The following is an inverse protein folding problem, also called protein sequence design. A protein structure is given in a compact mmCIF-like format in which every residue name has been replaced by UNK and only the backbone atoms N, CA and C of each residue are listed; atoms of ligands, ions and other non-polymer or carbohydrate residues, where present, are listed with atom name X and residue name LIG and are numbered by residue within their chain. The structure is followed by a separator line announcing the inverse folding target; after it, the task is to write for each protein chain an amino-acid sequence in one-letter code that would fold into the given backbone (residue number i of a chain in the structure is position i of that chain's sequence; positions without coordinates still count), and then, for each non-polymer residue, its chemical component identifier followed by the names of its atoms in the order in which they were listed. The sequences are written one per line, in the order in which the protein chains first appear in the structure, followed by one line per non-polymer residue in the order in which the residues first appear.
data_IF_375167948824
#
_entry.id   IF_375167948824
#
_cell.length_a   1.000
_cell.length_b   1.000
_cell.length_c   1.000
_cell.angle_alpha   90.00
_cell.angle_beta   90.00
_cell.angle_gamma   90.00
#
_symmetry.space_group_name_H-M   'P 1'
#
loop_
_entity.id
_entity.type
_entity.pdbx_description
1 polymer ?
#
# COMPACT_ATOMS: atom_id res chain seq x y z
N UNK A 1 -0.99 40.03 21.20
CA UNK A 1 0.05 39.09 22.15
C UNK A 1 0.87 38.34 20.81
N UNK A 2 0.80 38.09 19.88
CA UNK A 2 2.45 37.51 18.62
C UNK A 2 3.23 38.46 18.61
N UNK A 3 3.41 39.67 19.40
CA UNK A 3 4.35 40.30 19.09
C UNK A 3 5.06 40.44 20.20
N UNK A 4 4.56 39.75 21.04
CA UNK A 4 5.60 39.43 22.68
C UNK A 4 6.34 38.09 22.78
N UNK A 5 6.63 37.70 21.97
CA UNK A 5 7.30 36.19 21.55
C UNK A 5 8.31 35.66 20.70
N UNK A 6 9.49 35.90 21.77
CA UNK A 6 10.96 35.45 21.10
C UNK A 6 11.01 33.75 20.71
N UNK A 7 11.78 33.56 19.76
CA UNK A 7 11.88 32.12 19.61
C UNK A 7 13.45 31.83 20.14
N UNK A 8 13.92 30.98 20.63
CA UNK A 8 15.38 30.95 20.96
C UNK A 8 15.48 29.55 20.33
N UNK A 9 16.94 29.86 19.48
CA UNK A 9 16.98 28.10 19.00
C UNK A 9 18.64 27.89 19.39
N UNK A 10 18.80 26.51 20.31
CA UNK A 10 19.61 25.98 21.20
C UNK A 10 20.29 24.47 19.95
N UNK A 11 21.73 25.16 19.72
CA UNK A 11 22.51 23.92 19.01
C UNK A 11 22.16 22.70 19.98
N UNK A 12 21.38 21.72 19.36
CA UNK A 12 21.74 20.03 19.80
C UNK A 12 22.36 20.06 19.42
N UNK A 13 23.99 19.16 20.30
CA UNK A 13 25.10 18.43 19.97
C UNK A 13 24.92 16.93 19.25
N UNK A 14 25.06 17.46 18.25
CA UNK A 14 25.06 15.71 17.31
C UNK A 14 25.72 14.37 18.05
N UNK A 15 24.68 13.72 18.18
CA UNK A 15 24.86 12.70 19.21
C UNK A 15 24.77 11.55 17.94
N UNK A 16 25.87 10.72 18.58
CA UNK A 16 26.03 9.36 17.18
C UNK A 16 24.42 8.17 17.17
N UNK A 17 23.95 8.04 16.26
CA UNK A 17 22.75 7.62 16.15
C UNK A 17 22.74 6.87 14.32
N UNK A 18 22.29 5.80 14.34
CA UNK A 18 21.70 4.73 13.68
C UNK A 18 20.42 4.68 13.37
N UNK A 19 19.87 4.44 12.42
CA UNK A 19 18.46 4.53 11.95
C UNK A 19 18.39 3.36 11.40
N UNK A 20 17.45 2.29 11.78
CA UNK A 20 16.73 1.61 10.27
C UNK A 20 15.58 2.52 9.92
N UNK A 21 15.88 3.29 8.62
CA UNK A 21 15.05 4.46 7.71
C UNK A 21 13.72 3.55 7.39
N UNK A 22 13.92 1.82 6.39
CA UNK A 22 13.44 1.39 6.03
C UNK A 22 13.62 0.07 6.13
N UNK A 23 11.61 -0.86 6.23
CA UNK A 23 12.10 -2.54 6.54
C UNK A 23 10.91 -2.25 4.77
N UNK A 24 11.36 -2.88 4.01
CA UNK A 24 10.23 -3.45 2.66
C UNK A 24 10.18 -4.79 2.58
N UNK A 25 9.08 -5.40 2.20
CA UNK A 25 9.04 -7.17 2.19
C UNK A 25 7.67 -7.39 1.27
N UNK A 26 7.59 -8.47 0.97
CA UNK A 26 6.19 -8.98 0.66
C UNK A 26 5.17 -8.96 1.73
N UNK A 27 4.12 -8.75 1.63
CA UNK A 27 2.70 -8.65 2.39
C UNK A 27 2.23 -9.76 2.60
N UNK A 28 2.67 -10.54 1.64
CA UNK A 28 1.90 -11.92 2.03
C UNK A 28 3.13 -13.09 1.24
N UNK A 29 3.21 -14.63 1.83
CA UNK A 29 4.26 -15.38 1.18
C UNK A 29 3.32 -16.64 1.21
N UNK A 30 4.22 -17.63 0.87
CA UNK A 30 3.51 -19.22 0.39
C UNK A 30 4.34 -19.53 1.83
N UNK A 31 3.60 -20.81 2.35
CA UNK A 31 4.65 -21.54 3.31
C UNK A 31 5.53 -22.45 2.57
N UNK A 32 6.61 -22.45 3.12
CA UNK A 32 7.78 -22.98 2.80
C UNK A 32 8.45 -21.80 1.98
N UNK A 33 8.07 -20.56 1.30
CA UNK A 33 8.91 -19.58 0.24
C UNK A 33 10.30 -19.17 1.77
N UNK A 34 10.58 -18.04 0.90
CA UNK A 34 11.81 -17.37 1.60
C UNK A 34 10.75 -15.82 1.73
N UNK A 35 10.35 -15.04 2.41
CA UNK A 35 10.13 -13.92 2.77
C UNK A 35 11.32 -13.19 2.37
N UNK A 36 11.60 -12.46 1.07
CA UNK A 36 12.32 -11.26 1.23
C UNK A 36 12.58 -9.92 2.21
N UNK A 37 13.17 -9.95 2.68
CA UNK A 37 13.27 -8.39 3.76
C UNK A 37 14.32 -7.30 3.01
N UNK A 38 13.89 -6.35 2.52
CA UNK A 38 15.36 -5.20 2.37
C UNK A 38 15.12 -4.53 3.21
N UNK A 39 16.15 -3.72 3.90
CA UNK A 39 16.30 -3.16 4.89
C UNK A 39 17.43 -1.88 4.52
N UNK A 40 17.26 -0.47 4.91
CA UNK A 40 17.91 0.46 4.89
C UNK A 40 17.94 0.80 6.39
N UNK A 41 19.74 1.28 6.71
CA UNK A 41 19.90 1.59 7.41
C UNK A 41 21.06 2.93 7.75
N UNK A 42 20.57 4.00 8.13
CA UNK A 42 21.23 4.93 8.03
C UNK A 42 21.97 6.04 9.25
N UNK A 43 23.04 6.05 9.86
CA UNK A 43 23.95 6.82 9.96
C UNK A 43 24.00 8.55 10.11
N UNK A 44 22.69 9.14 11.34
CA UNK A 44 22.25 10.63 11.07
C UNK A 44 22.58 11.60 12.05
N UNK A 45 23.92 11.35 12.49
CA UNK A 45 24.96 11.71 13.26
C UNK A 45 26.03 10.98 13.85
N UNK A 46 27.70 11.53 13.33
CA UNK A 46 28.25 11.16 13.33
C UNK A 46 29.11 10.24 12.32
N UNK A 47 30.52 9.66 12.80
CA UNK A 47 31.08 8.47 11.58
C UNK A 47 30.49 7.61 11.92
N UNK A 48 29.62 7.05 10.30
CA UNK A 48 29.35 5.64 10.34
C UNK A 48 30.29 4.51 10.85
N UNK A 49 29.47 3.86 11.50
CA UNK A 49 30.39 2.41 11.52
C UNK A 49 30.64 1.95 10.52
N UNK A 50 31.68 0.88 10.01
CA UNK A 50 32.16 0.07 8.54
C UNK A 50 30.88 -1.03 8.38
N UNK A 51 30.25 -1.38 9.72
CA UNK A 51 28.88 -1.89 9.69
C UNK A 51 28.10 -2.22 10.95
N UNK A 52 27.01 -2.71 10.23
CA UNK A 52 25.92 -2.90 11.99
C UNK A 52 25.08 -4.17 11.60
N UNK A 53 24.79 -5.07 13.10
CA UNK A 53 24.43 -6.14 12.46
C UNK A 53 22.80 -6.02 12.86
N UNK A 54 21.60 -6.59 11.96
CA UNK A 54 20.70 -6.20 11.87
C UNK A 54 19.60 -7.93 11.86
N UNK A 55 19.17 -7.90 12.87
CA UNK A 55 18.12 -9.33 13.19
C UNK A 55 17.24 -9.26 13.10
N UNK A 56 16.14 -10.02 12.64
CA UNK A 56 14.93 -10.47 12.47
C UNK A 56 14.12 -11.11 13.50
N UNK A 57 12.90 -10.57 14.23
CA UNK A 57 12.38 -11.87 15.20
C UNK A 57 11.03 -11.48 14.69
N UNK A 58 9.88 -12.76 15.19
CA UNK A 58 8.77 -12.96 15.87
C UNK A 58 8.79 -13.39 17.05
N UNK A 59 7.82 -12.63 17.42
CA UNK A 59 7.28 -12.97 18.93
C UNK A 59 8.82 -12.48 19.54
N UNK A 60 9.11 -13.60 20.74
CA UNK A 60 10.45 -13.79 21.23
C UNK A 60 11.99 -14.39 20.00
N UNK A 61 11.25 -15.21 19.12
CA UNK A 61 12.41 -15.60 18.49
C UNK A 61 13.22 -14.79 17.39
N UNK A 62 14.16 -15.41 17.28
CA UNK A 62 15.04 -14.71 15.81
C UNK A 62 14.76 -15.61 15.31
N UNK A 63 14.92 -15.25 13.85
CA UNK A 63 14.59 -16.07 12.64
C UNK A 63 15.62 -15.72 11.66
N UNK A 64 16.65 -14.45 11.67
CA UNK A 64 17.42 -14.27 10.48
C UNK A 64 18.50 -13.49 11.39
N UNK A 65 19.77 -12.80 10.80
CA UNK A 65 20.71 -12.14 10.58
C UNK A 65 21.78 -11.38 9.91
N UNK A 66 22.23 -10.37 9.80
CA UNK A 66 22.66 -10.31 8.23
C UNK A 66 23.83 -8.70 9.25
N UNK A 67 24.65 -8.68 8.41
CA UNK A 67 25.73 -7.79 8.50
C UNK A 67 25.28 -6.91 7.11
N UNK A 68 24.74 -5.18 7.69
CA UNK A 68 24.71 -4.36 6.79
C UNK A 68 26.06 -3.61 6.48
N UNK A 69 26.57 -3.76 5.48
CA UNK A 69 27.96 -2.76 5.55
C UNK A 69 27.70 -1.34 4.90
N UNK A 70 28.72 -0.26 5.32
CA UNK A 70 28.91 1.02 4.95
C UNK A 70 29.95 1.39 3.73
N UNK A 71 29.82 1.12 2.70
CA UNK A 71 30.94 0.82 2.02
C UNK A 71 31.50 2.29 1.63
N UNK A 72 31.27 3.31 1.93
CA UNK A 72 31.65 4.80 1.53
C UNK A 72 31.04 5.57 2.19
N UNK A 73 29.69 6.00 2.56
CA UNK A 73 28.92 6.44 3.17
C UNK A 73 27.86 6.56 4.60
N UNK A 74 26.76 7.39 4.83
CA UNK A 74 25.96 7.02 5.94
C UNK A 74 25.03 6.30 5.77
N UNK A 75 25.03 5.31 4.82
CA UNK A 75 23.62 4.59 4.60
C UNK A 75 24.50 3.46 3.98
N UNK A 76 23.96 2.29 4.75
CA UNK A 76 24.16 0.74 4.13
C UNK A 76 22.69 0.18 3.61
N UNK A 77 22.73 -0.91 2.99
CA UNK A 77 21.66 -1.45 2.70
C UNK A 77 21.86 -2.93 2.38
N UNK A 78 20.80 -3.63 2.89
CA UNK A 78 20.90 -5.12 2.93
C UNK A 78 19.88 -6.14 2.49
N UNK A 79 19.83 -7.39 1.81
CA UNK A 79 18.01 -8.08 1.35
C UNK A 79 19.02 -9.38 2.61
N UNK A 80 17.72 -9.66 3.39
CA UNK A 80 17.65 -10.57 4.42
C UNK A 80 16.09 -11.60 3.81
N UNK A 81 16.58 -12.62 3.60
CA UNK A 81 15.87 -13.93 3.68
C UNK A 81 15.30 -14.19 4.76
N UNK A 82 14.06 -14.26 5.06
CA UNK A 82 13.71 -15.23 6.41
C UNK A 82 12.46 -16.41 5.89
N UNK A 83 12.71 -17.20 6.57
CA UNK A 83 12.09 -18.61 6.25
C UNK A 83 11.17 -18.62 6.53
N UNK A 84 9.65 -18.44 6.32
CA UNK A 84 8.62 -18.72 6.29
C UNK A 84 7.99 -20.12 7.20
N UNK A 85 8.86 -21.20 6.91
CA UNK A 85 8.57 -21.94 8.18
C UNK A 85 9.02 -21.53 9.97
N UNK A 86 9.78 -20.79 9.47
CA UNK A 86 10.51 -20.09 11.78
C UNK A 86 8.93 -19.12 12.11
N UNK A 87 7.77 -18.68 10.79
CA UNK A 87 7.35 -17.54 11.31
C UNK A 87 6.05 -18.07 11.76
N UNK A 88 5.93 -19.20 11.59
CA UNK A 88 3.78 -19.65 11.77
C UNK A 88 3.19 -19.00 10.00
N UNK A 89 2.09 -19.89 10.54
CA UNK A 89 0.98 -19.62 9.65
C UNK A 89 -0.06 -18.41 9.85
N UNK A 90 -0.59 -17.37 8.79
CA UNK A 90 -1.10 -16.40 9.06
C UNK A 90 -0.76 -15.32 9.08
N UNK A 91 -1.32 -14.24 9.66
CA UNK A 91 -0.70 -12.94 9.84
C UNK A 91 0.15 -12.89 10.91
N UNK A 92 1.35 -12.51 10.79
CA UNK A 92 2.62 -12.73 11.72
C UNK A 92 3.58 -10.89 11.53
N UNK A 93 3.81 -10.21 12.33
CA UNK A 93 4.72 -8.98 12.88
C UNK A 93 5.87 -9.75 13.04
N UNK A 94 6.98 -9.20 11.87
CA UNK A 94 8.18 -9.09 11.80
C UNK A 94 8.86 -8.03 12.67
N UNK A 95 9.88 -8.01 13.48
CA UNK A 95 10.29 -7.14 14.29
C UNK A 95 11.94 -6.69 13.54
N UNK A 96 12.47 -6.20 13.12
CA UNK A 96 13.41 -6.04 12.24
C UNK A 96 14.53 -4.66 13.17
N UNK A 97 15.31 -5.20 13.90
CA UNK A 97 16.36 -4.12 14.71
C UNK A 97 18.21 -4.13 14.30
N UNK A 98 18.27 -3.27 14.74
CA UNK A 98 19.97 -3.02 15.12
C UNK A 98 20.05 -3.60 16.28
N UNK A 99 20.95 -4.31 16.52
CA UNK A 99 21.70 -5.08 17.18
C UNK A 99 23.00 -4.39 17.79
N UNK A 100 23.11 -3.92 18.65
CA UNK A 100 24.16 -3.12 19.69
C UNK A 100 24.73 -1.88 19.29
N UNK A 101 23.61 -1.17 18.34
CA UNK A 101 23.88 0.29 17.93
C UNK A 101 24.54 1.30 18.98
N UNK A 102 23.57 1.04 20.33
CA UNK A 102 24.39 1.91 21.60
C UNK A 102 24.59 3.32 21.01
N UNK A 103 23.58 3.63 21.03
CA UNK A 103 23.09 5.00 20.16
C UNK A 103 21.83 6.18 21.04
N UNK A 104 21.93 7.56 20.20
CA UNK A 104 20.80 7.77 21.21
C UNK A 104 19.70 7.95 21.45
N UNK A 105 19.29 7.27 20.24
CA UNK A 105 17.53 7.69 19.95
C UNK A 105 17.49 6.00 19.79
N UNK A 106 17.22 5.06 20.27
CA UNK A 106 16.72 3.34 20.74
C UNK A 106 15.55 3.15 19.83
N UNK A 107 14.41 3.89 20.13
CA UNK A 107 13.23 4.04 18.93
C UNK A 107 13.53 4.46 17.66
N UNK A 108 14.84 4.21 16.95
CA UNK A 108 14.69 4.26 15.44
C UNK A 108 15.74 2.99 15.30
N UNK A 109 15.46 2.12 16.12
CA UNK A 109 16.67 0.87 15.88
C UNK A 109 15.34 -0.55 15.61
N UNK A 110 14.33 0.07 16.07
CA UNK A 110 13.42 -0.84 14.96
C UNK A 110 12.27 -0.62 14.39
N UNK A 111 11.91 -1.25 13.35
CA UNK A 111 10.77 -1.18 12.41
C UNK A 111 10.13 -2.55 12.62
N UNK A 112 8.87 -2.57 12.12
CA UNK A 112 7.66 -3.54 11.91
C UNK A 112 7.34 -3.43 10.42
N UNK A 113 7.19 -4.87 10.19
CA UNK A 113 7.05 -5.74 8.93
C UNK A 113 5.62 -6.86 9.08
N UNK A 114 4.56 -6.21 8.80
CA UNK A 114 3.56 -7.35 8.52
C UNK A 114 3.56 -8.25 7.51
N UNK A 115 3.89 -9.48 7.87
CA UNK A 115 3.41 -10.27 6.60
C UNK A 115 2.21 -11.53 6.83
N UNK A 116 1.84 -11.84 5.76
CA UNK A 116 0.71 -13.06 6.21
C UNK A 116 1.27 -14.50 5.30
N UNK A 117 1.44 -15.55 5.84
CA UNK A 117 1.65 -16.69 5.22
C UNK A 117 0.66 -17.62 5.31
N UNK A 118 0.79 -17.58 3.66
CA UNK A 118 -1.23 -18.73 3.23
C UNK A 118 0.08 -20.07 3.70
N UNK A 119 -1.04 -20.48 3.38
CA UNK A 119 -0.97 -22.53 3.67
C UNK A 119 -0.95 -22.85 2.02
N UNK A 120 -1.08 -22.07 1.16
CA UNK A 120 -1.49 -22.62 0.06
C UNK A 120 -1.15 -21.76 -1.26
N UNK A 121 -0.35 -21.36 -2.15
CA UNK A 121 -0.15 -20.77 -3.39
C UNK A 121 -1.21 -20.19 -4.02
N UNK A 122 -1.69 -18.72 -3.77
CA UNK A 122 -2.67 -18.38 -3.63
C UNK A 122 -3.32 -18.27 -5.07
N UNK A 123 -2.39 -17.68 -6.08
CA UNK A 123 -2.53 -17.41 -7.52
C UNK A 123 -1.86 -18.41 -8.55
N UNK A 124 -1.64 -19.40 -9.12
CA UNK A 124 -1.10 -19.94 -10.07
C UNK A 124 -1.11 -19.89 -11.32
N UNK A 125 -0.65 -19.33 -12.61
CA UNK A 125 -0.53 -19.21 -13.53
C UNK A 125 0.29 -19.77 -14.85
N UNK A 126 -0.16 -20.73 -15.65
CA UNK A 126 0.56 -21.31 -16.36
C UNK A 126 0.46 -21.20 -17.61
N UNK A 127 1.42 -21.40 -18.51
CA UNK A 127 1.37 -20.70 -20.13
C UNK A 127 1.94 -21.76 -20.85
N UNK A 128 1.50 -22.54 -21.81
CA UNK A 128 1.93 -23.13 -22.43
C UNK A 128 1.55 -23.12 -24.13
N UNK A 129 1.66 -22.73 -24.95
CA UNK A 129 3.32 -22.08 -25.37
C UNK A 129 3.18 -20.72 -23.83
N UNK A 130 4.58 -20.19 -24.23
CA UNK A 130 4.87 -18.72 -23.90
C UNK A 130 4.32 -17.67 -24.61
N UNK A 131 3.63 -16.62 -24.30
CA UNK A 131 3.30 -15.68 -24.87
C UNK A 131 2.98 -14.08 -24.20
N UNK A 132 2.42 -13.06 -24.99
CA UNK A 132 2.45 -11.51 -24.14
C UNK A 132 1.68 -11.82 -23.52
N UNK A 133 -0.13 -12.42 -23.71
CA UNK A 133 -0.97 -12.08 -22.70
C UNK A 133 -0.24 -12.87 -21.61
N UNK A 134 -0.26 -14.09 -21.72
CA UNK A 134 0.14 -14.71 -20.33
C UNK A 134 1.00 -13.74 -19.43
N UNK A 135 2.22 -13.42 -20.25
CA UNK A 135 3.11 -12.11 -19.56
C UNK A 135 2.31 -11.07 -18.83
N UNK A 136 1.69 -10.25 -19.68
CA UNK A 136 0.88 -9.32 -19.40
C UNK A 136 -0.02 -9.53 -17.98
N UNK A 137 -0.73 -10.32 -18.29
CA UNK A 137 -1.39 -10.98 -17.10
C UNK A 137 -0.72 -11.42 -15.94
N UNK A 138 0.54 -12.02 -15.82
CA UNK A 138 1.16 -12.25 -14.19
C UNK A 138 1.72 -11.19 -13.63
N UNK A 139 2.35 -9.96 -14.47
CA UNK A 139 2.65 -8.48 -14.20
C UNK A 139 1.02 -8.08 -13.62
N UNK A 140 0.38 -8.06 -13.94
CA UNK A 140 -1.49 -7.42 -13.75
C UNK A 140 -1.19 -8.10 -12.57
N UNK A 141 -1.46 -9.29 -12.60
CA UNK A 141 -1.85 -9.90 -11.25
C UNK A 141 -0.94 -9.77 -9.71
N UNK A 142 0.16 -9.49 -10.57
CA UNK A 142 0.87 -9.44 -9.28
C UNK A 142 1.13 -8.23 -8.52
N UNK A 143 0.63 -7.18 -9.35
CA UNK A 143 0.12 -5.65 -8.94
C UNK A 143 -1.45 -5.81 -8.03
N UNK A 144 -2.20 -7.00 -8.34
CA UNK A 144 -3.36 -6.35 -8.33
C UNK A 144 -4.11 -7.46 -7.80
N UNK A 145 -3.71 -8.26 -7.59
CA UNK A 145 -4.09 -10.06 -6.30
C UNK A 145 -3.34 -9.40 -5.09
N UNK A 146 -4.75 -9.81 -4.05
CA UNK A 146 -3.84 -9.97 -2.61
C UNK A 146 -3.36 -11.27 -1.99
N UNK A 147 -3.03 -12.02 -2.94
CA UNK A 147 -2.40 -13.24 -2.79
C UNK A 147 -1.49 -13.54 -3.61
N UNK A 148 -0.12 -14.60 -2.99
CA UNK A 148 1.22 -14.55 -4.16
C UNK A 148 0.48 -15.32 -4.95
N UNK A 149 1.67 -14.44 -6.41
CA UNK A 149 1.16 -15.04 -7.39
C UNK A 149 2.65 -16.25 -7.98
N UNK A 150 2.37 -17.11 -8.01
CA UNK A 150 3.25 -17.93 -9.59
C UNK A 150 3.30 -18.29 -10.79
N UNK A 151 3.73 -17.88 -11.68
CA UNK A 151 3.78 -18.07 -13.41
C UNK A 151 4.86 -18.74 -13.43
N UNK A 152 4.62 -19.62 -14.31
CA UNK A 152 5.52 -20.81 -15.23
C UNK A 152 4.95 -20.50 -16.64
N UNK A 153 6.15 -20.84 -17.01
CA UNK A 153 6.18 -20.11 -18.84
C UNK A 153 6.54 -21.45 -19.51
N UNK A 154 6.08 -22.25 -20.68
CA UNK A 154 7.03 -23.48 -20.94
C UNK A 154 7.29 -22.19 -22.63
N UNK A 155 8.90 -22.36 -22.46
CA UNK A 155 9.49 -21.47 -23.56
C UNK A 155 10.17 -22.72 -24.22
N UNK A 156 10.55 -23.87 -24.20
CA UNK A 156 10.79 -24.90 -24.73
C UNK A 156 10.22 -25.68 -24.73
N UNK A 157 9.52 -26.75 -25.28
CA UNK A 157 8.42 -28.22 -25.34
C UNK A 157 9.10 -29.06 -24.13
N UNK A 158 10.64 -29.37 -23.60
CA UNK A 158 10.79 -29.61 -22.47
C UNK A 158 11.02 -29.66 -21.00
N UNK A 159 11.00 -28.15 -21.02
CA UNK A 159 11.27 -27.09 -20.16
C UNK A 159 10.44 -25.85 -19.56
N UNK A 160 10.30 -26.42 -18.15
CA UNK A 160 9.15 -25.24 -17.52
C UNK A 160 10.50 -23.67 -17.23
N UNK A 161 9.80 -22.54 -17.57
CA UNK A 161 10.14 -21.80 -16.56
C UNK A 161 9.60 -20.63 -15.84
N UNK A 162 9.92 -20.62 -14.62
CA UNK A 162 9.64 -19.06 -13.42
C UNK A 162 9.41 -18.05 -14.31
N UNK A 163 8.34 -17.99 -13.99
CA UNK A 163 7.87 -16.29 -14.78
C UNK A 163 8.73 -15.49 -13.90
N UNK A 164 9.33 -15.33 -12.60
CA UNK A 164 9.63 -14.37 -11.71
C UNK A 164 11.06 -14.25 -12.09
N UNK A 165 12.11 -14.84 -12.53
CA UNK A 165 13.34 -14.74 -12.94
C UNK A 165 13.42 -15.71 -14.03
N UNK A 166 12.93 -16.15 -15.32
CA UNK A 166 13.33 -17.56 -15.62
C UNK A 166 13.93 -18.81 -15.44
N UNK A 167 14.63 -18.77 -13.89
CA UNK A 167 14.99 -19.83 -14.04
C UNK A 167 14.13 -21.12 -14.34
N UNK A 168 14.88 -22.38 -14.48
CA UNK A 168 14.02 -23.51 -15.12
C UNK A 168 13.32 -24.21 -13.87
N UNK A 169 12.53 -24.64 -14.47
CA UNK A 169 11.40 -25.34 -12.82
C UNK A 169 10.96 -26.67 -13.43
N UNK A 170 10.95 -27.74 -12.71
CA UNK A 170 10.78 -29.01 -13.11
C UNK A 170 9.01 -29.41 -13.42
N UNK A 171 8.72 -30.06 -14.23
CA UNK A 171 7.47 -30.21 -14.61
C UNK A 171 6.29 -31.26 -13.05
N UNK A 172 7.09 -31.69 -12.19
CA UNK A 172 6.39 -31.80 -11.09
C UNK A 172 6.38 -30.60 -10.08
N UNK A 173 7.72 -30.10 -9.88
CA UNK A 173 7.04 -28.95 -9.59
C UNK A 173 5.97 -27.64 -9.92
N UNK A 174 5.45 -28.01 -11.21
CA UNK A 174 4.73 -26.93 -12.01
C UNK A 174 3.55 -28.02 -11.37
N UNK A 175 3.46 -29.39 -11.50
CA UNK A 175 2.08 -30.24 -11.23
C UNK A 175 1.88 -30.41 -9.57
N UNK A 176 2.65 -29.68 -8.69
CA UNK A 176 2.46 -29.64 -7.36
C UNK A 176 2.06 -27.95 -6.60
N UNK A 177 2.67 -27.15 -7.99
CA UNK A 177 2.03 -25.79 -7.40
C UNK A 177 0.51 -25.60 -8.00
N UNK A 178 0.22 -26.51 -9.39
CA UNK A 178 -1.16 -26.15 -9.71
C UNK A 178 -2.40 -26.87 -8.89
N UNK A 179 -1.80 -28.01 -8.44
CA UNK A 179 -2.48 -28.69 -7.67
C UNK A 179 -3.05 -28.42 -6.35
N UNK A 180 -1.99 -27.53 -5.92
CA UNK A 180 -2.38 -26.60 -4.66
C UNK A 180 -2.79 -25.12 -4.84
N UNK A 181 -3.11 -24.49 -5.91
CA UNK A 181 -3.34 -23.29 -6.15
C UNK A 181 -5.31 -22.90 -5.89
N UNK A 182 -5.14 -21.45 -4.82
CA UNK A 182 -5.93 -21.76 -4.67
C UNK A 182 -7.20 -20.95 -5.83
N UNK A 183 -6.71 -20.15 -6.95
CA UNK A 183 -7.02 -19.90 -7.92
C UNK A 183 -6.03 -20.57 -9.15
N UNK A 184 -6.47 -21.58 -10.43
CA UNK A 184 -5.64 -21.93 -11.19
C UNK A 184 -5.59 -21.24 -12.33
N UNK A 185 -4.98 -20.48 -12.95
CA UNK A 185 -4.79 -20.20 -14.25
C UNK A 185 -4.27 -20.44 -15.32
N UNK A 186 -5.15 -21.16 -16.55
CA UNK A 186 -4.41 -22.25 -17.40
C UNK A 186 -4.63 -21.09 -18.92
N UNK A 187 -3.39 -21.33 -19.63
CA UNK A 187 -3.59 -20.85 -20.95
C UNK A 187 -3.06 -21.87 -21.89
N UNK A 188 -3.36 -21.82 -23.39
CA UNK A 188 -3.19 -23.11 -24.18
C UNK A 188 -2.96 -23.93 -23.86
N UNK A 189 -2.20 -24.68 -24.39
CA UNK A 189 -1.83 -26.59 -24.03
C UNK A 189 -1.75 -26.88 -22.47
N UNK A 190 -1.50 -25.62 -21.60
CA UNK A 190 -1.69 -25.84 -20.36
C UNK A 190 -3.03 -26.59 -19.40
N UNK A 191 -3.87 -25.82 -20.65
CA UNK A 191 -5.45 -26.63 -19.94
C UNK A 191 -5.54 -28.00 -19.25
N UNK A 192 -5.10 -28.75 -19.90
CA UNK A 192 -4.97 -30.33 -19.12
C UNK A 192 -4.53 -30.25 -17.54
N UNK A 193 -3.79 -29.20 -17.23
CA UNK A 193 -3.06 -29.42 -15.61
C UNK A 193 -4.25 -28.57 -15.05
N UNK A 194 -5.89 -28.33 -15.50
CA UNK A 194 -6.69 -28.16 -14.85
C UNK A 194 -7.28 -29.28 -14.46
N UNK A 195 -7.18 -30.51 -15.34
CA UNK A 195 -7.62 -31.73 -14.54
C UNK A 195 -7.03 -32.53 -13.48
N UNK A 196 -8.52 -32.45 -12.03
CA UNK A 196 -7.77 -32.86 -10.64
C UNK A 196 -7.42 -32.16 -10.31
N UNK A 197 -7.29 -30.40 -10.17
CA UNK A 197 -6.86 -29.58 -9.35
C UNK A 197 -8.20 -29.15 -8.42
N UNK A 198 -7.77 -29.02 -6.75
CA UNK A 198 -8.25 -28.36 -5.77
C UNK A 198 -8.58 -26.81 -5.88
N UNK A 199 -8.36 -26.42 -6.98
CA UNK A 199 -8.63 -24.58 -6.66
C UNK A 199 -10.15 -23.69 -6.81
N UNK A 200 -10.12 -23.32 -6.12
CA UNK A 200 -11.77 -22.74 -6.04
C UNK A 200 -11.94 -21.90 -7.12
N UNK A 201 -10.77 -21.48 -7.68
CA UNK A 201 -11.10 -20.88 -8.89
C UNK A 201 -10.51 -21.01 -10.09
N UNK A 202 -10.86 -21.27 -11.26
CA UNK A 202 -10.11 -21.66 -13.03
C UNK A 202 -10.75 -20.55 -13.88
N UNK A 203 -9.28 -19.90 -14.43
CA UNK A 203 -9.40 -19.20 -15.40
C UNK A 203 -8.54 -19.89 -16.30
N UNK A 204 -9.64 -20.04 -17.61
CA UNK A 204 -8.97 -20.77 -18.67
C UNK A 204 -8.94 -19.42 -19.90
N UNK A 205 -8.01 -20.15 -20.31
CA UNK A 205 -7.60 -19.43 -21.70
C UNK A 205 -7.08 -20.49 -22.86
N UNK A 206 -8.32 -21.24 -23.72
CA UNK A 206 -8.37 -22.56 -24.31
C UNK A 206 -6.81 -22.16 -25.73
N UNK A 207 -6.35 -23.08 -25.94
CA UNK A 207 -5.64 -23.07 -26.84
C UNK A 207 -6.41 -22.37 -28.46
N UNK A 208 -5.37 -21.89 -29.30
CA UNK A 208 -5.91 -21.30 -30.16
C UNK A 208 -6.06 -23.12 -31.06
N UNK A 209 -6.76 -23.52 -31.64
CA UNK A 209 -7.06 -24.69 -32.32
C UNK A 209 -7.07 -24.15 -33.97
N UNK A 210 -7.23 -25.27 -34.90
CA UNK A 210 -7.41 -24.91 -36.28
C UNK A 210 -8.86 -24.17 -36.70
N UNK A 211 -9.72 -24.22 -35.81
CA UNK A 211 -11.13 -23.07 -35.37
C UNK A 211 -10.88 -22.03 -35.39
N UNK A 212 -9.51 -21.17 -34.83
CA UNK A 212 -8.98 -20.05 -34.68
C UNK A 212 -9.59 -19.06 -35.61
N UNK A 213 -9.68 -17.84 -35.48
CA UNK A 213 -10.14 -16.93 -36.09
C UNK A 213 -9.82 -15.87 -36.21
N UNK A 214 -8.59 -15.34 -36.79
CA UNK A 214 -7.45 -14.53 -37.11
C UNK A 214 -8.45 -12.96 -37.41
N UNK A 215 -8.15 -11.80 -36.75
CA UNK A 215 -8.71 -10.83 -37.47
C UNK A 215 -8.52 -9.65 -35.95
N UNK A 216 -9.17 -8.72 -36.46
CA UNK A 216 -9.59 -7.40 -35.36
C UNK A 216 -10.61 -7.46 -34.58
N UNK A 217 -10.74 -8.09 -33.44
CA UNK A 217 -11.96 -8.21 -33.18
C UNK A 217 -12.09 -7.42 -31.43
N UNK A 218 -13.17 -6.23 -31.80
CA UNK A 218 -13.59 -5.04 -31.21
C UNK A 218 -14.33 -5.47 -30.08
N UNK A 219 -14.66 -5.44 -29.00
CA UNK A 219 -14.57 -5.69 -27.86
C UNK A 219 -15.65 -4.90 -27.02
N UNK A 220 -16.77 -5.16 -26.14
CA UNK A 220 -17.99 -4.46 -25.95
C UNK A 220 -18.07 -5.05 -24.70
N UNK A 221 -18.29 -4.27 -23.56
CA UNK A 221 -18.25 -4.78 -21.81
C UNK A 221 -20.02 -5.01 -22.52
N UNK A 222 -20.70 -6.22 -21.18
CA UNK A 222 -21.55 -6.63 -20.96
C UNK A 222 -21.78 -5.99 -19.48
N UNK A 223 -23.50 -5.15 -18.98
CA UNK A 223 -23.22 -4.94 -17.87
C UNK A 223 -23.68 -5.86 -16.81
N UNK A 224 -23.84 -6.99 -17.30
CA UNK A 224 -24.50 -8.37 -16.54
C UNK A 224 -23.18 -9.04 -16.51
N UNK A 225 -22.22 -9.00 -15.38
CA UNK A 225 -21.26 -10.20 -15.48
C UNK A 225 -20.75 -9.48 -13.79
N UNK A 226 -19.74 -10.14 -13.33
CA UNK A 226 -18.92 -9.86 -11.86
C UNK A 226 -18.24 -9.22 -12.04
N UNK A 227 -17.32 -9.08 -13.71
CA UNK A 227 -16.65 -7.99 -13.79
C UNK A 227 -16.75 -6.76 -14.71
N UNK A 228 -18.42 -6.40 -15.22
CA UNK A 228 -19.02 -5.21 -15.34
C UNK A 228 -18.36 -4.33 -14.48
N UNK A 229 -17.92 -4.02 -13.28
CA UNK A 229 -17.53 -2.76 -12.56
C UNK A 229 -16.26 -2.76 -13.57
N UNK A 230 -15.68 -3.47 -13.58
CA UNK A 230 -14.03 -2.97 -14.34
C UNK A 230 -13.83 -2.26 -15.53
N UNK A 231 -15.30 -2.35 -16.19
CA UNK A 231 -15.78 -1.68 -17.70
C UNK A 231 -16.53 -0.69 -17.64
N UNK A 232 -16.63 -0.11 -16.41
CA UNK A 232 -17.99 0.82 -16.30
C UNK A 232 -17.60 1.94 -16.23
N UNK A 233 -17.96 3.13 -17.43
CA UNK A 233 -17.75 4.19 -17.91
C UNK A 233 -16.63 4.04 -18.82
N UNK A 234 -15.92 3.07 -19.29
CA UNK A 234 -14.92 3.01 -20.07
C UNK A 234 -15.21 2.61 -21.54
N UNK A 235 -14.58 3.32 -22.67
CA UNK A 235 -15.64 2.76 -23.84
C UNK A 235 -14.51 1.50 -25.08
N UNK A 236 -14.65 0.12 -24.12
CA UNK A 236 -14.00 -1.10 -24.31
C UNK A 236 -14.32 -0.86 -26.14
N UNK A 237 -15.02 -0.52 -26.57
CA UNK A 237 -14.82 -0.80 -28.39
C UNK A 237 -13.56 0.38 -29.25
N UNK A 238 -13.35 0.85 -28.31
CA UNK A 238 -12.12 1.88 -28.79
C UNK A 238 -10.78 1.92 -28.43
N UNK A 239 -10.96 0.42 -27.83
CA UNK A 239 -9.51 -0.33 -27.29
C UNK A 239 -9.23 -1.14 -28.36
N UNK A 240 -7.79 -1.59 -28.15
CA UNK A 240 -6.99 -2.08 -29.40
C UNK A 240 -7.78 -3.32 -29.56
N UNK A 241 -8.45 -3.77 -30.75
CA UNK A 241 -8.71 -4.79 -31.09
C UNK A 241 -7.88 -6.49 -30.40
N UNK A 242 -8.53 -7.53 -30.30
CA UNK A 242 -7.85 -8.57 -29.77
C UNK A 242 -7.31 -9.10 -31.36
N UNK A 243 -6.42 -10.23 -31.47
CA UNK A 243 -5.80 -10.84 -33.07
C UNK A 243 -6.87 -11.99 -32.99
N UNK A 244 -7.42 -12.61 -32.22
CA UNK A 244 -8.33 -13.82 -32.71
C UNK A 244 -9.03 -14.40 -31.90
N UNK A 245 -10.19 -15.33 -32.48
CA UNK A 245 -10.88 -15.56 -31.39
C UNK A 245 -11.37 -17.24 -31.82
N UNK A 246 -11.08 -17.79 -30.26
CA UNK A 246 -11.60 -19.09 -30.57
C UNK A 246 -12.72 -18.77 -30.27
N UNK A 247 -13.60 -20.38 -31.33
CA UNK A 247 -14.88 -19.99 -31.26
C UNK A 247 -15.62 -21.26 -30.03
N UNK A 248 -15.65 -20.66 -28.91
CA UNK A 248 -16.03 -21.65 -27.33
C UNK A 248 -17.38 -20.86 -27.25
N UNK A 249 -18.77 -21.75 -27.65
CA UNK A 249 -19.88 -21.66 -26.80
C UNK A 249 -19.92 -21.73 -25.61
N UNK A 250 -20.42 -20.33 -24.41
CA UNK A 250 -21.08 -20.52 -23.16
C UNK A 250 -22.26 -21.45 -23.28
N UNK A 251 -22.36 -22.36 -21.72
CA UNK A 251 -23.38 -23.07 -21.69
C UNK A 251 -24.66 -21.99 -20.82
N UNK A 252 -25.88 -22.22 -20.97
CA UNK A 252 -26.79 -21.98 -20.79
C UNK A 252 -26.35 -21.65 -19.14
N UNK A 253 -27.08 -20.36 -18.28
CA UNK A 253 -26.70 -19.63 -17.47
C UNK A 253 -25.39 -18.89 -17.45
N UNK A 254 -24.67 -19.20 -18.01
CA UNK A 254 -22.76 -18.63 -17.93
C UNK A 254 -23.49 -17.23 -18.10
N UNK A 255 -22.74 -16.33 -17.30
CA UNK A 255 -23.01 -15.07 -17.83
C UNK A 255 -21.53 -14.85 -18.66
N UNK A 256 -21.52 -13.54 -19.53
CA UNK A 256 -20.78 -12.84 -20.53
C UNK A 256 -20.63 -11.50 -20.09
N UNK A 257 -19.32 -11.28 -19.76
CA UNK A 257 -18.60 -10.00 -19.62
C UNK A 257 -17.92 -9.26 -20.73
N UNK A 258 -17.49 -9.85 -21.64
CA UNK A 258 -17.17 -9.35 -23.40
C UNK A 258 -17.20 -10.00 -23.97
N UNK A 259 -18.11 -9.30 -25.09
CA UNK A 259 -18.83 -10.05 -26.27
C UNK A 259 -17.59 -9.39 -27.78
N UNK A 260 -17.38 -10.19 -28.49
CA UNK A 260 -16.36 -9.75 -29.60
C UNK A 260 -17.26 -9.46 -30.99
N UNK A 261 -16.55 -8.05 -31.95
CA UNK A 261 -16.81 -8.65 -33.02
C UNK A 261 -16.27 -8.00 -34.15
N UNK A 262 -15.84 -9.16 -35.23
CA UNK A 262 -14.43 -9.10 -36.16
C UNK A 262 -14.95 -8.04 -37.06
N UNK A 263 -13.97 -6.87 -37.23
CA UNK A 263 -14.12 -5.71 -37.81
C UNK A 263 -15.20 -4.50 -37.24
N UNK A 264 -15.98 -4.91 -35.89
CA UNK A 264 -17.13 -4.44 -35.55
C UNK A 264 -18.45 -4.67 -36.52
N UNK A 265 -18.73 -5.62 -37.24
CA UNK A 265 -19.39 -6.21 -38.02
C UNK A 265 -19.68 -7.57 -37.55
N UNK A 266 -21.01 -8.04 -38.31
CA UNK A 266 -21.80 -9.76 -37.57
C UNK A 266 -21.96 -9.69 -36.35
N UNK A 267 -22.69 -10.89 -36.16
CA UNK A 267 -22.65 -11.26 -34.54
C UNK A 267 -21.81 -11.11 -33.99
N UNK A 268 -22.27 -10.20 -33.06
CA UNK A 268 -21.51 -10.91 -31.09
C UNK A 268 -21.01 -11.32 -31.01
N UNK A 269 -19.75 -12.26 -30.61
CA UNK A 269 -19.60 -13.66 -30.35
C UNK A 269 -18.91 -13.30 -28.98
N UNK A 270 -19.05 -14.01 -27.81
CA UNK A 270 -18.84 -14.67 -26.05
C UNK A 270 -17.44 -14.69 -26.18
N UNK A 271 -16.46 -14.21 -25.61
CA UNK A 271 -15.38 -13.50 -25.56
C UNK A 271 -14.81 -13.78 -24.59
N UNK A 272 -15.11 -13.18 -23.25
CA UNK A 272 -15.07 -13.55 -21.80
C UNK A 272 -16.25 -13.65 -21.13
N UNK A 273 -16.52 -14.76 -20.40
CA UNK A 273 -17.94 -15.33 -19.76
C UNK A 273 -17.34 -16.63 -18.94
N UNK A 274 -17.99 -16.60 -17.86
CA UNK A 274 -18.01 -17.41 -16.53
C UNK A 274 -19.25 -17.91 -15.98
N UNK A 275 -18.93 -19.00 -15.06
CA UNK A 275 -19.88 -19.49 -13.56
C UNK A 275 -19.80 -19.98 -12.76
N UNK A 276 -20.46 -20.35 -12.09
CA UNK A 276 -20.22 -20.85 -10.94
C UNK A 276 -21.03 -22.15 -10.76
N UNK A 277 -19.76 -23.56 -10.87
CA UNK A 277 -20.49 -24.54 -10.36
C UNK A 277 -20.34 -25.11 -9.43
N UNK A 278 -21.40 -25.30 -8.09
CA UNK A 278 -21.74 -25.84 -6.85
C UNK A 278 -20.75 -24.52 -6.60
N UNK A 279 -19.33 -24.86 -5.85
CA UNK A 279 -18.00 -24.25 -4.70
C UNK A 279 -16.79 -23.74 -6.13
N UNK A 280 -16.81 -23.86 -7.11
CA UNK A 280 -15.99 -23.98 -8.27
C UNK A 280 -16.29 -22.71 -9.39
N UNK A 281 -16.10 -21.21 -9.35
CA UNK A 281 -15.63 -20.81 -9.99
C UNK A 281 -14.87 -20.64 -11.42
N UNK A 282 -15.09 -20.67 -12.71
CA UNK A 282 -14.71 -20.77 -14.07
C UNK A 282 -14.81 -19.66 -14.78
N UNK A 283 -13.92 -18.73 -15.17
CA UNK A 283 -13.87 -17.72 -16.18
C UNK A 283 -13.14 -18.23 -17.23
N UNK A 284 -13.35 -18.13 -18.69
CA UNK A 284 -13.28 -18.49 -19.66
C UNK A 284 -12.60 -17.23 -20.88
N UNK A 285 -11.10 -17.32 -21.37
CA UNK A 285 -11.10 -16.26 -22.11
C UNK A 285 -10.99 -16.67 -23.61
N UNK A 286 -11.63 -16.42 -24.45
CA UNK A 286 -11.78 -16.74 -25.61
C UNK A 286 -11.18 -15.83 -26.95
N UNK A 287 -10.86 -15.18 -26.56
CA UNK A 287 -9.74 -14.22 -27.39
C UNK A 287 -8.05 -14.34 -26.94
N UNK A 288 -7.37 -14.07 -27.98
CA UNK A 288 -5.97 -13.74 -27.85
C UNK A 288 -5.53 -12.09 -28.23
N UNK A 289 -4.64 -11.78 -27.89
CA UNK A 289 -4.11 -10.03 -27.96
C UNK A 289 -4.51 -9.44 -26.69
N UNK A 290 -5.19 -9.14 -25.99
CA UNK A 290 -5.85 -8.52 -24.68
C UNK A 290 -4.61 -7.45 -24.07
N UNK A 291 -3.09 -7.92 -24.35
CA UNK A 291 -1.75 -7.67 -23.49
C UNK A 291 -1.56 -6.34 -24.15
N UNK A 292 -2.42 -6.15 -25.41
CA UNK A 292 -2.48 -4.78 -26.45
C UNK A 292 -3.33 -3.49 -25.28
N UNK A 293 -4.44 -3.90 -24.64
CA UNK A 293 -4.87 -2.85 -23.59
C UNK A 293 -3.96 -2.21 -22.68
N UNK A 294 -3.17 -3.39 -21.74
CA UNK A 294 -1.89 -2.88 -21.08
C UNK A 294 -0.91 -2.40 -21.79
N UNK A 295 -0.59 -2.72 -22.61
CA UNK A 295 1.06 -2.17 -23.83
C UNK A 295 0.59 -0.51 -23.92
N UNK A 296 -0.78 -0.35 -24.60
CA UNK A 296 -0.63 0.94 -24.88
C UNK A 296 -0.64 2.14 -23.47
N UNK A 297 -1.20 1.77 -22.34
CA UNK A 297 -1.18 2.75 -21.11
C UNK A 297 -2.82 3.20 -21.31
N UNK A 298 -3.06 4.27 -20.55
CA UNK A 298 -4.04 5.38 -20.31
C UNK A 298 -5.18 4.43 -20.01
N UNK A 299 -6.66 4.43 -19.94
CA UNK A 299 -7.32 4.17 -20.04
C UNK A 299 -7.71 2.64 -19.79
N UNK A 300 -6.98 2.08 -21.29
CA UNK A 300 -7.22 0.56 -21.63
C UNK A 300 -6.79 -0.01 -20.52
N UNK A 301 -5.09 0.30 -19.97
CA UNK A 301 -4.50 0.36 -19.17
C UNK A 301 -5.22 -0.11 -17.49
N UNK A 302 -5.71 0.67 -16.87
CA UNK A 302 -6.52 0.60 -15.73
C UNK A 302 -7.33 -0.22 -16.44
N UNK A 303 -8.63 -0.13 -17.61
CA UNK A 303 -9.34 -1.04 -17.39
C UNK A 303 -8.78 -2.64 -17.39
N UNK A 304 -7.62 -3.01 -18.04
CA UNK A 304 -7.41 -4.35 -17.94
C UNK A 304 -6.74 -4.66 -16.20
N UNK A 305 -6.37 -3.83 -15.77
CA UNK A 305 -5.66 -3.89 -14.33
C UNK A 305 -7.27 -4.44 -13.70
N UNK A 306 -8.26 -3.09 -13.70
CA UNK A 306 -9.31 -3.76 -13.12
C UNK A 306 -10.15 -5.12 -12.99
N UNK A 307 -10.17 -4.94 -14.59
CA UNK A 307 -10.37 -6.15 -15.21
C UNK A 307 -9.84 -7.72 -14.65
N UNK A 308 -8.58 -7.71 -14.20
CA UNK A 308 -8.04 -8.73 -14.08
C UNK A 308 -8.06 -9.25 -12.58
N UNK A 309 -8.16 -7.60 -11.45
CA UNK A 309 -8.53 -7.85 -10.20
C UNK A 309 -9.72 -8.17 -10.11
N UNK A 310 -10.89 -7.46 -10.60
CA UNK A 310 -12.48 -8.03 -10.90
C UNK A 310 -12.75 -9.81 -10.42
N UNK A 311 -11.49 -10.08 -11.88
CA UNK A 311 -12.05 -11.79 -12.22
C UNK A 311 -11.85 -12.41 -11.08
N UNK A 312 -10.07 -12.27 -11.03
CA UNK A 312 -9.15 -12.65 -10.14
C UNK A 312 -9.91 -12.51 -8.45
N UNK A 313 -10.44 -11.65 -7.81
CA UNK A 313 -11.93 -11.46 -6.79
C UNK A 313 -12.82 -12.46 -7.24
N UNK A 314 -13.46 -12.29 -7.96
CA UNK A 314 -15.07 -13.22 -8.29
C UNK A 314 -14.56 -14.55 -7.99
N UNK A 315 -13.30 -14.77 -8.82
CA UNK A 315 -12.79 -16.24 -8.86
C UNK A 315 -12.43 -16.99 -7.51
N UNK A 316 -11.71 -15.74 -6.86
CA UNK A 316 -11.75 -16.47 -5.49
C UNK A 316 -12.05 -16.32 -4.23
N UNK A 317 -14.01 -15.93 -4.75
CA UNK A 317 -15.04 -15.90 -3.90
C UNK A 317 -15.54 -14.40 -3.54
N UNK A 318 -15.03 -13.41 -3.98
CA UNK A 318 -15.47 -12.06 -3.86
C UNK A 318 -14.94 -11.36 -2.25
N UNK A 319 -14.02 -10.66 -2.11
CA UNK A 319 -14.39 -10.00 -0.85
C UNK A 319 -13.53 -11.77 0.42
N UNK A 320 -12.27 -11.19 0.37
CA UNK A 320 -12.11 -12.14 1.52
C UNK A 320 -13.03 -11.56 2.99
N UNK A 321 -13.80 -12.82 3.18
CA UNK A 321 -14.88 -13.11 4.02
C UNK A 321 -13.91 -13.07 5.68
N UNK A 322 -12.81 -12.91 5.68
CA UNK A 322 -11.70 -13.18 6.71
C UNK A 322 -11.80 -11.73 6.95
N UNK A 323 -11.49 -11.07 6.39
CA UNK A 323 -11.04 -9.46 6.74
C UNK A 323 -12.36 -8.73 6.88
N UNK A 324 -13.37 -9.20 6.53
CA UNK A 324 -14.99 -8.64 7.06
C UNK A 324 -15.03 -6.62 6.11
N UNK A 325 -15.75 -5.74 6.88
CA UNK A 325 -16.68 -4.96 6.04
C UNK A 325 -15.32 -3.73 5.38
N UNK A 326 -14.49 -3.82 6.11
CA UNK A 326 -13.30 -2.64 5.95
C UNK A 326 -11.94 -3.58 5.95
N UNK A 327 -10.74 -2.51 5.46
CA UNK A 327 -9.13 -2.95 5.47
C UNK A 327 -9.00 -1.87 5.27
N UNK A 328 -7.47 -1.86 6.28
CA UNK A 328 -6.39 -1.23 6.99
C UNK A 328 -5.78 -1.04 5.55
N UNK A 329 -5.89 0.63 4.91
CA UNK A 329 -4.93 1.08 3.97
C UNK A 329 -3.18 0.35 3.89
N UNK A 330 -2.90 1.00 5.27
CA UNK A 330 -1.44 0.33 5.41
C UNK A 330 -1.84 -0.19 7.19
N UNK A 331 -0.96 -1.43 7.01
CA UNK A 331 -1.22 -2.10 8.29
C UNK A 331 -0.31 -1.75 9.32
N UNK A 332 0.92 -0.97 8.77
CA UNK A 332 1.72 -1.14 9.83
C UNK A 332 2.26 0.32 9.43
N UNK A 333 2.05 1.49 10.87
CA UNK A 333 2.70 3.00 10.35
C UNK A 333 3.45 3.18 11.63
N UNK A 334 3.90 4.24 11.37
CA UNK A 334 5.35 5.29 12.22
C UNK A 334 4.58 5.61 13.71
N UNK A 335 5.07 5.78 14.54
CA UNK A 335 4.36 6.60 15.45
C UNK A 335 3.98 8.15 14.78
N UNK A 336 2.78 8.93 15.55
CA UNK A 336 2.25 9.93 15.12
C UNK A 336 1.56 9.73 13.36
N UNK A 337 1.23 8.97 12.96
CA UNK A 337 0.58 8.46 11.83
C UNK A 337 -0.42 7.60 12.44
N UNK A 338 -1.61 8.29 11.90
CA UNK A 338 -3.09 7.14 11.82
C UNK A 338 -3.20 5.88 11.36
N UNK A 339 -3.85 5.32 11.67
CA UNK A 339 -4.43 4.32 10.86
C UNK A 339 -5.38 4.46 10.11
N UNK A 340 -5.30 4.68 9.33
CA UNK A 340 -6.57 4.49 8.04
C UNK A 340 -7.36 3.31 7.11
N UNK A 341 -8.64 3.22 7.49
CA UNK A 341 -9.46 1.74 7.17
C UNK A 341 -10.11 2.49 5.71
N UNK A 342 -10.30 1.25 4.83
CA UNK A 342 -10.79 1.70 3.72
C UNK A 342 -12.17 0.53 3.55
N UNK A 343 -13.69 0.83 3.21
CA UNK A 343 -15.01 0.44 3.57
C UNK A 343 -14.75 -0.43 2.16
N UNK A 344 -14.65 -1.82 2.57
CA UNK A 344 -14.74 -2.64 1.44
C UNK A 344 -16.06 -3.75 1.29
N UNK A 345 -16.96 -3.66 2.23
CA UNK A 345 -18.23 -4.29 2.13
C UNK A 345 -18.92 -3.76 1.43
N UNK A 346 -20.43 -4.20 1.11
CA UNK A 346 -21.59 -3.86 0.11
C UNK A 346 -22.32 -2.65 0.87
N UNK A 347 -22.76 -1.99 -0.38
CA UNK A 347 -23.22 -1.10 -0.06
C UNK A 347 -23.02 0.15 0.57
N UNK A 348 -23.16 0.96 0.68
CA UNK A 348 -22.80 2.47 1.33
C UNK A 348 -21.97 2.23 2.53
N UNK A 349 -20.78 3.00 3.00
CA UNK A 349 -20.20 3.24 4.13
C UNK A 349 -20.73 3.31 5.30
N UNK A 350 -21.40 2.55 6.44
CA UNK A 350 -21.65 3.03 7.59
C UNK A 350 -20.55 2.83 9.19
N UNK A 351 -20.64 3.51 9.76
CA UNK A 351 -20.09 2.93 11.30
C UNK A 351 -20.23 1.41 11.79
N UNK A 352 -18.85 0.75 12.12
CA UNK A 352 -18.67 -0.26 12.51
C UNK A 352 -18.16 -0.12 13.38
N UNK A 353 -18.54 -1.54 14.23
CA UNK A 353 -17.81 -2.05 15.40
C UNK A 353 -17.19 -2.63 15.64
N UNK A 354 -16.06 -2.21 16.40
CA UNK A 354 -14.44 -2.93 16.03
C UNK A 354 -13.95 -3.38 17.71
N UNK A 355 -13.60 -4.68 17.79
CA UNK A 355 -12.97 -5.05 19.25
C UNK A 355 -10.94 -5.28 18.72
N UNK A 356 -10.65 -4.27 19.72
CA UNK A 356 -8.93 -4.04 19.80
C UNK A 356 -8.68 -4.95 20.85
N UNK A 357 -7.21 -5.70 20.44
CA UNK A 357 -6.77 -6.51 21.31
C UNK A 357 -5.34 -6.56 21.07
N UNK A 358 -4.74 -6.54 22.05
CA UNK A 358 -3.19 -5.76 22.49
C UNK A 358 -2.45 -6.52 23.84
N UNK A 359 -1.98 -6.37 24.50
CA UNK A 359 -0.82 -6.54 25.68
C UNK A 359 -1.65 -6.32 26.91
N UNK A 360 -2.10 -5.65 26.42
CA UNK A 360 -3.19 -4.32 28.02
C UNK A 360 -4.37 -5.03 27.90
N UNK A 361 -5.00 -5.54 26.82
CA UNK A 361 -6.42 -6.53 26.68
C UNK A 361 -7.18 -5.54 25.98
N UNK A 362 -8.77 -6.38 25.94
CA UNK A 362 -9.15 -6.13 24.83
C UNK A 362 -9.96 -4.83 24.85
N UNK A 363 -10.49 -3.96 23.67
CA UNK A 363 -11.15 -2.50 23.40
C UNK A 363 -11.86 -2.51 22.93
N UNK A 364 -13.39 -2.14 23.19
CA UNK A 364 -14.30 -1.71 21.96
C UNK A 364 -13.97 -0.68 21.69
N UNK A 365 -14.05 -0.25 20.06
CA UNK A 365 -14.24 0.77 19.50
C UNK A 365 -15.26 1.16 18.28
N UNK A 366 -15.18 2.07 17.52
CA UNK A 366 -16.48 2.46 16.25
C UNK A 366 -15.38 3.14 15.28
N UNK A 367 -15.40 1.97 14.39
CA UNK A 367 -15.04 3.14 12.40
C UNK A 367 -15.98 3.86 12.29
N UNK A 368 -15.42 4.83 12.02
CA UNK A 368 -17.13 6.16 11.38
C UNK A 368 -15.79 6.70 10.07
N UNK A 369 -16.40 6.05 9.01
CA UNK A 369 -16.40 5.87 7.77
C UNK A 369 -17.20 7.46 7.20
N UNK A 370 -15.79 8.08 6.38
CA UNK A 370 -16.45 9.59 5.85
C UNK A 370 -17.02 8.87 4.33
N UNK A 371 -17.45 9.80 3.91
CA UNK A 371 -18.16 10.33 2.18
C UNK A 371 -17.34 9.29 1.42
N UNK A 372 -15.84 9.07 1.62
CA UNK A 372 -14.73 8.32 1.05
C UNK A 372 -14.72 6.94 1.09
N UNK A 373 -15.47 6.46 2.32
CA UNK A 373 -15.52 5.14 2.20
C UNK A 373 -14.13 5.33 3.63
N UNK A 374 -13.50 5.90 4.26
CA UNK A 374 -12.55 5.89 5.01
C UNK A 374 -12.68 6.37 6.29
N UNK A 375 -11.89 5.69 7.22
CA UNK A 375 -11.88 5.84 8.30
C UNK A 375 -10.97 6.10 8.99
N UNK A 376 -10.47 6.64 10.12
CA UNK A 376 -9.02 7.66 10.67
C UNK A 376 -9.41 6.98 12.26
N UNK A 377 -8.40 6.09 12.67
CA UNK A 377 -7.73 5.54 14.20
C UNK A 377 -6.81 5.89 14.50
N UNK A 378 -6.81 6.78 15.67
CA UNK A 378 -5.05 6.73 16.17
C UNK A 378 -4.97 5.54 17.35
N UNK A 379 -4.04 4.80 17.42
CA UNK A 379 -3.80 3.78 18.31
C UNK A 379 -2.51 4.31 18.91
N UNK A 380 -1.96 3.77 20.15
CA UNK A 380 -0.65 3.64 20.52
C UNK A 380 0.33 2.83 20.17
N UNK A 381 1.67 3.10 20.28
CA UNK A 381 2.75 2.27 19.68
C UNK A 381 2.30 0.85 20.28
N UNK A 382 2.43 -0.39 19.24
CA UNK A 382 2.33 -1.83 19.68
C UNK A 382 1.94 -2.61 18.63
N UNK A 383 1.65 -3.83 18.89
CA UNK A 383 0.64 -4.73 18.00
C UNK A 383 -0.26 -4.90 18.50
N UNK A 384 -1.62 -4.21 17.46
CA UNK A 384 -3.25 -4.63 17.66
C UNK A 384 -4.07 -5.38 16.50
N UNK A 385 -4.62 -6.61 17.30
CA UNK A 385 -5.40 -7.45 16.77
C UNK A 385 -6.43 -6.90 16.73
N UNK A 386 -7.38 -6.69 15.55
CA UNK A 386 -8.92 -6.46 15.56
C UNK A 386 -9.52 -7.08 14.77
N UNK A 387 -10.92 -7.04 15.20
CA UNK A 387 -11.94 -7.82 15.04
C UNK A 387 -13.43 -6.74 14.83
N UNK A 388 -13.93 -7.00 14.14
CA UNK A 388 -15.44 -6.28 13.73
C UNK A 388 -16.54 -7.32 14.44
N UNK A 389 -17.24 -6.20 14.83
CA UNK A 389 -18.65 -6.73 15.57
C UNK A 389 -19.33 -7.68 14.19
N UNK A 390 -19.30 -7.15 13.07
CA UNK A 390 -20.29 -8.12 12.01
C UNK A 390 -19.25 -9.56 11.34
N UNK A 391 -18.10 -9.67 12.09
CA UNK A 391 -17.08 -10.86 11.87
C UNK A 391 -15.88 -10.10 10.38
N UNK A 392 -14.79 -11.35 10.45
CA UNK A 392 -13.74 -10.52 9.88
C UNK A 392 -12.72 -9.72 11.34
N UNK A 393 -11.17 -9.78 10.93
CA UNK A 393 -10.12 -8.85 11.14
C UNK A 393 -8.80 -9.54 11.01
N UNK A 394 -7.88 -8.34 11.69
CA UNK A 394 -6.63 -9.19 10.94
C UNK A 394 -5.48 -8.28 12.42
N UNK A 395 -4.76 -7.78 11.82
CA UNK A 395 -3.43 -7.17 12.57
C UNK A 395 -3.18 -5.97 12.07
N UNK A 396 -3.06 -5.10 12.98
CA UNK A 396 -2.13 -3.83 12.55
C UNK A 396 -0.86 -3.65 13.79
N UNK A 397 -0.03 -2.54 13.00
CA UNK A 397 0.73 -1.94 13.87
C UNK A 397 1.31 -0.73 14.39
N UNK A 398 1.18 0.04 15.09
CA UNK A 398 1.96 1.44 15.74
C UNK A 398 3.39 0.91 15.71
N UNK A 399 4.16 1.92 15.41
CA UNK A 399 6.05 1.56 15.35
C UNK A 399 6.07 2.84 16.45
N UNK A 400 7.50 2.13 17.47
CA UNK A 400 7.46 3.26 18.30
C UNK A 400 8.64 4.42 17.14
N UNK A 401 9.18 4.25 16.09
CA UNK A 401 9.42 4.96 15.54
C UNK A 401 8.42 5.92 14.82
N UNK A 402 9.37 6.89 15.03
CA UNK A 402 8.65 8.11 14.25
C UNK A 402 9.61 9.15 13.21
N UNK A 403 9.67 9.63 12.08
CA UNK A 403 9.98 10.25 11.02
C UNK A 403 10.48 11.75 11.88
N UNK A 404 9.54 12.48 13.36
CA UNK A 404 10.01 13.36 13.63
C UNK A 404 11.22 12.96 14.42
N UNK A 405 11.77 11.75 15.04
CA UNK A 405 12.61 11.16 15.82
C UNK A 405 14.51 11.97 14.87
N UNK A 406 13.91 11.38 13.33
CA UNK A 406 15.11 11.75 12.36
C UNK A 406 15.75 13.60 12.50
N UNK A 407 17.28 13.67 12.69
CA UNK A 407 17.87 15.02 12.74
C UNK A 407 17.26 15.68 11.41
N UNK A 408 16.55 16.79 11.26
CA UNK A 408 16.24 17.73 10.64
C UNK A 408 17.18 19.10 10.54
N UNK A 409 17.33 19.71 9.66
CA UNK A 409 17.84 20.88 9.73
C UNK A 409 17.02 22.34 10.40
N UNK A 410 17.30 23.06 11.18
CA UNK A 410 16.35 23.84 11.85
C UNK A 410 16.66 24.74 11.08
N UNK A 411 14.78 25.33 10.44
CA UNK A 411 14.25 26.06 9.73
C UNK A 411 14.71 27.40 10.04
N UNK A 412 13.91 27.38 11.90
CA UNK A 412 13.24 28.34 12.56
C UNK A 412 14.97 29.28 12.22
N UNK A 413 14.09 30.35 11.92
CA UNK A 413 15.41 31.65 12.32
C UNK A 413 14.91 32.15 13.48
N UNK A 414 15.98 32.66 14.53
CA UNK A 414 15.90 32.91 15.70
C UNK A 414 15.18 34.46 15.56
N UNK A 415 14.38 34.40 16.44
CA UNK A 415 13.74 36.33 16.31
C UNK A 415 13.47 36.87 17.86
N UNK A 416 14.68 37.59 18.23
CA UNK A 416 14.41 38.44 19.52
C UNK A 416 13.18 38.84 19.47
N UNK A 417 12.69 38.75 20.94
CA UNK A 417 11.69 39.83 21.50
C UNK A 417 11.79 40.55 21.69
N UNK A 418 10.42 41.96 20.87
CA UNK A 418 11.15 43.40 20.63
C UNK A 418 11.26 44.17 22.08
N UNK A 419 12.00 44.38 22.47
CA UNK A 419 12.15 44.93 23.53
C UNK A 419 11.46 45.83 23.63
N UNK A 420 10.54 45.84 25.25
CA UNK A 420 9.69 46.57 25.85
C UNK A 420 10.06 48.18 25.62
N UNK A 421 9.89 49.00 25.07
CA UNK A 421 10.32 50.46 25.67
C UNK A 421 9.31 50.40 26.60
N UNK A 422 9.81 51.23 27.53
CA UNK A 422 8.72 51.61 28.48
C UNK A 422 8.20 52.35 27.86
N UNK A 423 6.99 52.02 28.25
CA UNK A 423 5.92 53.07 28.40
C UNK A 423 5.64 54.06 29.23
N UNK A 424 6.54 54.67 29.32
CA UNK A 424 7.12 56.32 30.03
C UNK A 424 5.48 57.01 29.78
N UNK A 425 4.73 56.93 30.82
CA UNK A 425 4.25 57.55 31.10
C UNK A 425 4.21 58.71 31.93
N UNK A 426 5.11 59.55 30.90
CA UNK A 426 5.54 61.12 31.20
C UNK A 426 4.03 61.58 31.84
N UNK A 427 4.31 61.84 33.44
CA UNK A 427 3.09 62.35 33.99
C UNK A 427 3.19 64.04 33.92
N UNK A 428 2.41 64.81 34.06
CA UNK A 428 2.49 66.53 33.35
C UNK A 428 3.55 66.82 34.58
N UNK A 429 3.69 66.08 35.50
CA UNK A 429 4.40 66.56 36.66
C UNK A 429 6.03 66.19 36.64
N UNK A 430 5.91 65.23 35.63
CA UNK A 430 7.54 65.52 35.34
C UNK A 430 8.15 66.67 34.46
N UNK A 431 7.52 67.64 33.68
CA UNK A 431 7.74 68.86 33.24
C UNK A 431 7.75 70.02 33.90
N UNK A 432 8.57 70.00 34.97
CA UNK A 432 8.68 71.36 35.83
C UNK A 432 8.59 72.34 35.32
N UNK A 433 9.46 72.49 34.11
CA UNK A 433 9.48 73.68 33.38
C UNK A 433 8.47 73.92 32.77
N UNK A 434 7.40 73.35 32.21
CA UNK A 434 5.97 73.79 31.69
C UNK A 434 5.78 74.87 32.89
N UNK A 435 5.45 74.03 34.08
CA UNK A 435 5.12 75.08 35.27
C UNK A 435 5.48 76.41 35.40
N UNK A 436 6.72 76.44 35.22
CA UNK A 436 7.64 77.70 34.78
C UNK A 436 7.18 78.59 34.33
N UNK A 437 6.93 78.04 33.06
CA UNK A 437 6.52 79.28 31.76
C UNK A 437 4.95 79.27 32.34
N UNK A 438 3.98 77.99 32.64
CA UNK A 438 2.76 79.32 32.74
C UNK A 438 2.94 80.18 34.17
N UNK A 439 3.78 80.24 35.42
CA UNK A 439 4.01 81.20 35.83
C UNK A 439 4.64 82.30 35.42
N UNK A 440 5.31 82.29 34.98
CA UNK A 440 6.07 82.98 33.80
C UNK A 440 5.44 84.16 32.79
N UNK A 441 4.14 83.59 32.49
CA UNK A 441 3.00 83.96 31.29
C UNK A 441 2.06 84.56 32.04
N UNK A 442 1.98 84.20 33.53
CA UNK A 442 0.70 84.71 34.47
C UNK A 442 1.64 85.95 34.85
N UNK A 443 2.80 85.82 35.16
CA UNK A 443 3.29 86.93 35.43
C UNK A 443 3.62 88.07 34.79
N UNK A 444 3.94 88.07 33.18
CA UNK A 444 3.87 88.56 32.26
C UNK A 444 2.88 89.44 32.05
N UNK A 445 1.63 88.75 32.32
CA UNK A 445 0.30 89.33 31.79
C UNK A 445 -0.18 89.84 32.99
N UNK A 446 0.18 89.91 34.32
CA UNK A 446 0.11 90.46 35.32
C UNK A 446 0.86 91.99 35.64
N UNK A 447 1.62 91.86 34.94
CA UNK A 447 2.92 92.91 34.50
C UNK A 447 2.16 94.05 33.12
N UNK A 448 1.53 93.03 32.29
CA UNK A 448 0.85 94.07 31.20
C UNK A 448 -0.55 94.72 31.95
N UNK A 449 -1.40 93.98 32.54
CA UNK A 449 -2.70 94.73 32.89
C UNK A 449 -2.15 95.86 33.88
N UNK A 450 -1.28 95.68 34.52
CA UNK A 450 -1.01 96.69 35.53
C UNK A 450 -0.09 97.87 34.75
N UNK A 451 0.38 97.97 33.74
CA UNK A 451 1.27 98.88 32.87
C UNK A 451 -0.59 99.83 32.07
N UNK A 452 -1.35 98.98 31.57
CA UNK A 452 -2.65 99.19 31.11
C UNK A 452 -3.88 99.48 31.86
N UNK A 453 -3.19 99.88 33.21
CA UNK A 453 -4.18 100.46 33.70
C UNK A 453 -5.52 99.92 34.29
N UNK A 454 -5.66 98.94 34.25
CA UNK A 454 -6.59 97.85 34.14
C UNK A 454 -6.66 97.15 35.74
N UNK A 455 -7.44 97.42 36.38
CA UNK A 455 -7.47 96.42 37.66
C UNK A 455 -7.68 94.76 38.08
#
# INVERSE_FOLDING_TARGET
LLGRSGIRVFPRAARRDLVLTRVSGPARVTAGDSIPLEVEVQAVAGKAPDSVVVEVFSGGSRLARRIVRFPSGASGRARIPVPSSAVGRGEQVLRVALREASDSEPRTDARLHLVTVAPTPGVVLVADPADWDSRFLYRALREVAQLPVRGYVRLTPSQWHSMADLAPVSAEQVRQATRRADLLIVKGSAGRLAQGTRARGIWAWPAAGDDAILGDWYLSASEVSPAAAAFLGQPVDSFPPALQLTPVQPRTGDWVALSAQLGRRGAARPAVFGREEARVRRVTVAVDGLWRWAFRGGPSEQSYRAWAAATASWLLGGADSVRGVARPVRAVVPNGRPLVFEWIGRGAPSATAVMWTDSTGARSDTLRFDGSGRAIVWQESGIHRYRFGGGGGGTVAVEEYSDELLPAPVTLAVKEPRAIRPSGRTAARDWLWLFGLCVAALSAEWLARRRLGLR
#
